data_IF_373605715150
#
_entry.id   IF_373605715150
#
_cell.length_a   1.000
_cell.length_b   1.000
_cell.length_c   1.000
_cell.angle_alpha   90.00
_cell.angle_beta   90.00
_cell.angle_gamma   90.00
#
_symmetry.space_group_name_H-M   'P 1'
#
loop_
_entity.id
_entity.type
_entity.pdbx_description
1 polymer ?
#
# COMPACT_ATOMS: atom_id res chain seq x y z
N UNK A 1 -9.71 -19.91 -14.35
CA UNK A 1 -11.09 -18.86 -14.04
C UNK A 1 -11.11 -17.35 -14.52
N UNK A 2 -10.38 -16.90 -13.73
CA UNK A 2 -10.35 -15.31 -13.59
C UNK A 2 -9.21 -15.09 -14.97
N UNK A 3 -8.28 -15.44 -15.05
CA UNK A 3 -7.97 -15.96 -16.48
C UNK A 3 -8.86 -15.72 -17.48
N UNK A 4 -9.46 -16.30 -17.75
CA UNK A 4 -10.56 -17.13 -18.69
C UNK A 4 -11.75 -16.20 -18.56
N UNK A 5 -12.03 -15.43 -17.71
CA UNK A 5 -12.79 -14.02 -17.77
C UNK A 5 -12.52 -12.88 -18.51
N UNK A 6 -10.94 -12.85 -18.01
CA UNK A 6 -10.18 -11.85 -18.28
C UNK A 6 -10.46 -11.70 -20.03
N UNK A 7 -10.25 -13.08 -20.58
CA UNK A 7 -9.71 -13.02 -21.97
C UNK A 7 -10.90 -13.00 -22.77
N UNK A 8 -12.20 -13.41 -22.30
CA UNK A 8 -13.63 -13.28 -22.46
C UNK A 8 -14.05 -11.28 -22.23
N UNK A 9 -14.36 -11.17 -21.36
CA UNK A 9 -13.93 -9.70 -21.18
C UNK A 9 -13.53 -8.90 -22.35
N UNK A 10 -12.13 -9.11 -22.46
CA UNK A 10 -11.22 -8.21 -23.66
C UNK A 10 -11.50 -8.57 -24.60
N UNK A 11 -12.09 -10.00 -25.37
CA UNK A 11 -12.61 -10.33 -26.49
C UNK A 11 -13.98 -9.91 -27.06
N UNK A 12 -14.77 -10.09 -26.25
CA UNK A 12 -16.51 -10.17 -26.20
C UNK A 12 -16.56 -8.78 -25.58
N UNK A 13 -16.27 -7.89 -24.55
CA UNK A 13 -16.67 -7.01 -23.60
C UNK A 13 -17.62 -7.65 -22.39
N UNK A 14 -17.60 -6.89 -21.03
CA UNK A 14 -18.13 -7.33 -20.50
C UNK A 14 -19.63 -7.91 -20.43
N UNK A 15 -19.89 -6.55 -20.91
CA UNK A 15 -21.77 -6.83 -21.07
C UNK A 15 -22.30 -7.97 -21.73
N UNK A 16 -21.65 -8.35 -22.65
CA UNK A 16 -21.82 -9.33 -23.71
C UNK A 16 -21.33 -11.05 -23.34
N UNK A 17 -20.54 -11.25 -22.22
CA UNK A 17 -19.79 -11.99 -21.19
C UNK A 17 -20.44 -12.57 -20.37
N UNK A 18 -21.18 -13.46 -20.56
CA UNK A 18 -22.45 -15.00 -19.56
C UNK A 18 -21.24 -15.54 -18.40
N UNK A 19 -21.80 -15.59 -17.32
CA UNK A 19 -21.18 -16.67 -16.76
C UNK A 19 -21.05 -17.96 -17.05
N UNK A 20 -21.91 -18.27 -18.35
CA UNK A 20 -22.06 -19.70 -18.60
C UNK A 20 -20.64 -20.02 -19.35
N UNK A 21 -20.55 -18.71 -20.54
CA UNK A 21 -18.79 -18.48 -20.89
C UNK A 21 -18.29 -18.77 -20.73
N UNK A 22 -17.91 -17.96 -19.13
CA UNK A 22 -16.66 -18.30 -18.18
C UNK A 22 -16.62 -19.46 -18.18
N UNK A 23 -17.65 -20.11 -17.49
CA UNK A 23 -17.08 -21.63 -16.82
C UNK A 23 -17.13 -22.77 -17.88
N UNK A 24 -17.83 -22.31 -18.99
CA UNK A 24 -17.55 -23.00 -20.50
C UNK A 24 -15.97 -22.60 -20.63
N UNK A 25 -15.33 -21.93 -20.72
CA UNK A 25 -13.39 -21.72 -21.02
C UNK A 25 -12.93 -22.06 -20.42
N UNK A 26 -13.40 -21.81 -18.56
CA UNK A 26 -12.69 -22.39 -17.83
C UNK A 26 -12.50 -23.64 -17.66
N UNK A 27 -13.46 -24.66 -18.03
CA UNK A 27 -13.46 -26.28 -18.34
C UNK A 27 -14.48 -26.64 -16.68
N UNK A 28 -15.18 -25.87 -16.11
CA UNK A 28 -15.92 -26.21 -14.92
C UNK A 28 -17.33 -25.88 -15.64
N UNK A 29 -18.62 -26.50 -14.54
CA UNK A 29 -19.35 -26.42 -14.78
C UNK A 29 -20.22 -24.89 -14.31
N UNK A 30 -21.72 -24.76 -14.40
CA UNK A 30 -21.95 -23.67 -13.89
C UNK A 30 -21.94 -23.71 -12.68
N UNK A 31 -22.54 -24.84 -11.72
CA UNK A 31 -22.70 -24.66 -10.36
C UNK A 31 -21.51 -24.50 -9.60
N UNK A 32 -20.45 -25.36 -10.25
CA UNK A 32 -19.18 -25.16 -10.04
C UNK A 32 -18.51 -23.62 -9.70
N UNK A 33 -18.95 -22.77 -10.66
CA UNK A 33 -18.73 -21.07 -10.99
C UNK A 33 -19.04 -20.98 -9.23
N UNK A 34 -20.86 -20.91 -9.37
CA UNK A 34 -21.68 -19.99 -8.34
C UNK A 34 -20.91 -21.10 -6.65
N UNK A 35 -20.56 -22.09 -6.69
CA UNK A 35 -20.17 -22.52 -5.85
C UNK A 35 -18.59 -21.58 -5.06
N UNK A 36 -17.98 -21.34 -5.93
CA UNK A 36 -17.00 -20.05 -6.07
C UNK A 36 -17.16 -18.68 -5.65
N UNK A 37 -18.35 -18.07 -6.89
CA UNK A 37 -18.37 -16.28 -7.11
C UNK A 37 -19.82 -16.28 -6.86
N UNK A 38 -20.19 -15.73 -6.32
CA UNK A 38 -21.00 -14.98 -6.17
C UNK A 38 -21.75 -14.44 -7.91
N UNK A 39 -21.29 -13.48 -8.78
CA UNK A 39 -21.37 -13.01 -9.31
C UNK A 39 -19.97 -12.94 -10.64
N UNK A 40 -20.30 -12.46 -11.79
CA UNK A 40 -19.37 -12.58 -13.37
C UNK A 40 -18.02 -11.66 -12.89
N UNK A 41 -18.27 -10.64 -11.99
CA UNK A 41 -17.22 -9.89 -11.25
C UNK A 41 -16.48 -10.03 -10.40
N UNK A 42 -16.96 -10.73 -9.65
CA UNK A 42 -15.95 -11.82 -7.99
C UNK A 42 -15.12 -12.67 -9.16
N UNK A 43 -15.10 -13.12 -9.81
CA UNK A 43 -14.06 -14.10 -10.70
C UNK A 43 -12.78 -13.31 -10.88
N UNK A 44 -12.28 -12.00 -11.40
CA UNK A 44 -11.58 -11.62 -10.99
C UNK A 44 -10.63 -11.19 -10.42
N UNK A 45 -11.55 -10.53 -8.86
CA UNK A 45 -10.99 -10.32 -8.04
C UNK A 45 -10.54 -11.55 -7.26
N UNK A 46 -10.97 -12.67 -7.54
CA UNK A 46 -11.06 -13.80 -6.67
C UNK A 46 -9.44 -14.18 -6.20
N UNK A 47 -8.07 -13.72 -6.71
CA UNK A 47 -7.15 -13.52 -5.88
C UNK A 47 -6.91 -12.20 -4.81
N UNK A 48 -7.27 -11.37 -4.99
CA UNK A 48 -7.55 -10.36 -3.61
C UNK A 48 -7.61 -11.13 -2.04
N UNK A 49 -9.13 -11.78 -2.28
CA UNK A 49 -9.21 -12.79 -1.29
C UNK A 49 -8.19 -13.47 -0.31
N UNK A 50 -7.96 -14.25 -1.64
CA UNK A 50 -6.61 -15.14 -1.07
C UNK A 50 -5.27 -14.10 -0.39
N UNK A 51 -5.29 -13.42 -1.04
CA UNK A 51 -4.07 -12.00 -0.64
C UNK A 51 -4.41 -11.34 0.81
N UNK A 52 -5.56 -11.29 0.79
CA UNK A 52 -5.96 -10.89 2.11
C UNK A 52 -5.75 -11.85 3.40
N UNK A 53 -6.33 -12.73 3.11
CA UNK A 53 -5.85 -14.22 4.20
C UNK A 53 -4.36 -14.78 4.24
N UNK A 54 -3.77 -14.21 3.08
CA UNK A 54 -2.38 -14.50 3.52
C UNK A 54 -1.59 -12.77 3.85
N UNK A 55 -2.21 -11.78 3.65
CA UNK A 55 -1.84 -10.34 4.82
C UNK A 55 -2.32 -10.85 6.24
N UNK A 56 -3.60 -11.30 6.23
CA UNK A 56 -3.93 -11.15 7.79
C UNK A 56 -3.34 -12.24 8.78
N UNK A 57 -2.48 -13.56 7.83
CA UNK A 57 -1.72 -13.99 8.45
C UNK A 57 -0.12 -13.78 8.89
N UNK A 58 0.17 -12.79 7.86
CA UNK A 58 1.40 -12.28 8.03
C UNK A 58 1.32 -11.21 9.34
N UNK A 59 -0.12 -10.43 8.99
CA UNK A 59 -0.39 -9.59 10.11
C UNK A 59 -0.23 -10.12 11.57
N UNK A 60 -1.07 -11.04 11.75
CA UNK A 60 -1.18 -11.74 12.80
C UNK A 60 0.29 -12.22 13.38
N UNK A 61 1.10 -12.57 12.91
CA UNK A 61 2.83 -12.34 13.52
C UNK A 61 3.24 -11.47 14.34
N UNK A 62 3.92 -11.33 15.38
CA UNK A 62 4.62 -10.43 16.00
C UNK A 62 5.60 -9.32 14.64
N UNK A 63 5.75 -8.27 14.82
CA UNK A 63 6.90 -7.50 14.48
C UNK A 63 7.08 -6.60 15.49
N UNK A 64 8.41 -6.36 15.08
CA UNK A 64 9.44 -5.38 16.22
C UNK A 64 8.93 -3.94 15.54
N UNK A 65 8.56 -3.45 14.31
CA UNK A 65 8.00 -2.31 14.04
C UNK A 65 6.89 -2.77 13.35
N UNK A 66 5.67 -2.20 13.81
CA UNK A 66 4.40 -2.37 13.15
C UNK A 66 4.06 -1.39 12.23
N UNK A 67 4.88 -0.29 12.02
CA UNK A 67 4.70 0.54 11.20
C UNK A 67 5.42 0.08 9.58
N UNK A 68 6.53 -0.43 9.67
CA UNK A 68 6.90 -1.26 8.93
C UNK A 68 6.36 -2.79 8.44
N UNK A 69 5.74 -3.26 9.26
CA UNK A 69 4.66 -4.37 8.74
C UNK A 69 3.92 -4.29 7.65
N UNK A 70 3.09 -2.90 7.98
CA UNK A 70 2.16 -2.27 7.25
C UNK A 70 3.08 -2.26 5.63
N UNK A 71 4.44 -1.19 6.29
CA UNK A 71 4.53 -1.17 4.62
C UNK A 71 5.12 -2.44 3.64
N UNK A 72 5.55 -3.32 4.45
CA UNK A 72 6.34 -4.32 3.75
C UNK A 72 5.01 -6.01 3.50
N UNK A 73 3.44 -5.61 4.37
CA UNK A 73 2.05 -6.13 3.64
C UNK A 73 1.78 -5.15 2.68
N UNK A 74 1.95 -4.10 1.95
CA UNK A 74 1.96 -3.81 0.93
C UNK A 74 2.90 -3.96 -0.06
N UNK A 75 4.15 -4.05 0.22
CA UNK A 75 5.28 -4.66 -0.51
C UNK A 75 4.81 -6.23 -1.58
N UNK A 76 4.62 -6.92 0.05
CA UNK A 76 4.05 -8.96 -0.51
C UNK A 76 2.75 -8.36 -1.77
N UNK A 77 1.65 -7.22 -1.75
CA UNK A 77 0.40 -7.26 -2.30
C UNK A 77 1.06 -7.04 -3.84
N UNK A 78 2.16 -6.09 -4.22
CA UNK A 78 2.85 -5.49 -5.27
C UNK A 78 3.96 -7.09 -5.93
N UNK A 79 4.41 -7.04 -5.03
CA UNK A 79 5.14 -8.55 -5.48
C UNK A 79 4.17 -9.47 -6.41
N UNK A 80 3.23 -9.69 -5.73
CA UNK A 80 2.09 -10.55 -6.48
C UNK A 80 1.70 -10.34 -6.98
N UNK A 81 1.45 -9.20 -7.96
CA UNK A 81 1.01 -8.43 -9.04
C UNK A 81 1.65 -8.36 -9.61
N UNK A 82 3.34 -8.46 -9.38
CA UNK A 82 4.67 -7.60 -10.32
C UNK A 82 4.99 -9.25 -10.86
N UNK A 83 4.94 -10.41 -10.51
CA UNK A 83 4.77 -11.36 -10.81
C UNK A 83 4.18 -12.24 -12.01
N UNK A 84 2.51 -11.80 -11.76
CA UNK A 84 2.01 -11.94 -13.02
C UNK A 84 1.72 -10.98 -13.72
N UNK A 85 2.11 -9.68 -13.88
CA UNK A 85 2.34 -8.35 -14.52
C UNK A 85 1.38 -8.31 -15.94
N UNK A 86 1.56 -9.31 -16.93
CA UNK A 86 0.46 -9.22 -18.02
C UNK A 86 -0.94 -9.98 -17.52
N UNK A 87 -0.89 -10.24 -17.19
CA UNK A 87 -2.40 -10.46 -16.17
C UNK A 87 -3.27 -9.42 -15.22
N UNK A 88 -2.22 -8.75 -14.50
CA UNK A 88 -2.61 -7.54 -13.69
C UNK A 88 -3.05 -6.03 -14.85
N UNK A 89 -2.09 -6.39 -15.78
CA UNK A 89 -2.03 -5.12 -16.90
C UNK A 89 -3.61 -5.40 -17.26
N UNK A 90 -3.46 -6.83 -18.29
CA UNK A 90 -4.92 -7.25 -18.74
C UNK A 90 -5.98 -6.87 -17.62
N UNK A 91 -6.05 -7.30 -16.30
CA UNK A 91 -7.11 -6.65 -15.49
C UNK A 91 -7.78 -5.48 -15.30
N UNK A 92 -6.29 -4.21 -15.31
CA UNK A 92 -6.53 -3.15 -15.12
C UNK A 92 -6.99 -2.24 -16.20
N UNK A 93 -6.79 -2.56 -17.53
CA UNK A 93 -7.63 -2.62 -18.80
C UNK A 93 -9.00 -2.64 -18.44
N UNK A 94 -9.69 -3.90 -18.00
CA UNK A 94 -11.04 -4.39 -18.37
C UNK A 94 -11.83 -3.47 -17.73
N UNK A 95 -10.86 -3.50 -15.74
CA UNK A 95 -11.50 -2.36 -14.94
C UNK A 95 -11.98 -1.03 -15.24
N UNK A 96 -10.79 -0.50 -15.85
CA UNK A 96 -11.11 0.88 -15.91
C UNK A 96 -12.18 0.70 -17.10
N UNK A 97 -12.11 0.58 -18.25
CA UNK A 97 -13.31 0.03 -19.28
C UNK A 97 -14.93 0.39 -18.66
N UNK A 98 -14.80 -0.73 -17.35
CA UNK A 98 -16.22 -0.61 -16.51
C UNK A 98 -16.66 -0.71 -15.34
N UNK A 99 -17.64 0.27 -15.10
CA UNK A 99 -17.66 0.91 -14.03
C UNK A 99 -17.89 0.12 -13.02
N UNK A 100 -19.26 -1.25 -13.54
CA UNK A 100 -18.97 -1.85 -12.03
C UNK A 100 -17.95 -2.86 -11.37
N UNK A 101 -17.23 -2.71 -12.16
CA UNK A 101 -15.83 -3.68 -12.10
C UNK A 101 -14.64 -2.45 -11.21
N UNK A 102 -15.18 -1.05 -11.53
CA UNK A 102 -14.12 0.33 -10.97
C UNK A 102 -14.83 0.27 -9.15
N UNK A 103 -16.24 0.00 -9.30
CA UNK A 103 -17.05 -0.21 -8.19
C UNK A 103 -16.67 -1.30 -7.08
N UNK A 104 -16.45 -1.74 -7.45
CA UNK A 104 -15.57 -3.89 -6.58
C UNK A 104 -14.42 -3.18 -6.49
N UNK A 105 -13.62 -2.57 -7.08
CA UNK A 105 -12.07 -2.21 -7.41
C UNK A 105 -12.10 -1.50 -5.95
N UNK A 106 -12.72 -0.26 -5.52
CA UNK A 106 -12.90 0.39 -4.53
C UNK A 106 -13.06 -0.10 -3.54
N UNK A 107 -14.25 -1.19 -3.39
CA UNK A 107 -14.51 -1.99 -1.93
C UNK A 107 -13.37 -2.81 -1.85
N UNK A 108 -12.52 -3.32 -3.03
CA UNK A 108 -11.53 -4.24 -2.48
C UNK A 108 -10.14 -3.49 -1.70
N UNK A 109 -9.72 -1.96 -2.41
CA UNK A 109 -9.04 -1.09 -1.57
C UNK A 109 -9.96 -0.91 -0.34
N UNK A 110 -10.80 -0.66 0.10
CA UNK A 110 -11.35 -0.35 1.07
C UNK A 110 -11.17 -1.28 2.43
N UNK A 111 -10.97 -2.62 1.88
CA UNK A 111 -10.88 -3.72 2.71
C UNK A 111 -9.10 -3.74 3.61
N UNK A 112 -8.44 -3.70 2.12
CA UNK A 112 -6.81 -3.48 2.81
C UNK A 112 -6.66 -2.65 3.71
N UNK A 113 -7.18 -1.02 3.75
CA UNK A 113 -7.21 -0.38 4.49
C UNK A 113 -7.70 -0.53 5.49
N UNK A 114 -8.58 -1.05 5.51
CA UNK A 114 -9.63 -1.82 6.98
C UNK A 114 -8.52 -2.72 7.83
N UNK A 115 -8.17 -3.82 6.98
CA UNK A 115 -6.89 -4.49 7.40
C UNK A 115 -6.01 -4.02 8.11
N UNK A 116 -4.98 -2.97 7.20
CA UNK A 116 -4.01 -2.66 7.91
C UNK A 116 -4.33 -1.17 9.28
N UNK A 117 -5.01 -0.82 9.17
CA UNK A 117 -6.05 0.12 10.17
C UNK A 117 -5.63 -0.47 11.11
N UNK A 118 -6.99 -1.67 11.33
CA UNK A 118 -7.21 -2.84 12.76
C UNK A 118 -5.73 -3.43 13.12
N UNK A 119 -5.14 -3.80 12.32
CA UNK A 119 -3.29 -4.04 12.27
C UNK A 119 -2.91 -3.19 13.52
N UNK A 120 -3.01 -1.66 12.82
CA UNK A 120 -2.20 -0.89 13.77
C UNK A 120 -3.05 -0.48 15.33
N UNK A 121 -3.99 -0.24 15.18
CA UNK A 121 -4.51 -0.21 16.50
C UNK A 121 -4.52 -1.42 17.41
N UNK A 122 -4.45 -2.71 16.93
CA UNK A 122 -3.92 -3.66 17.57
C UNK A 122 -2.86 -3.78 18.12
N UNK A 123 -1.94 -3.31 17.24
CA UNK A 123 -0.12 -3.87 17.70
C UNK A 123 0.39 -2.02 18.32
N UNK A 124 -0.27 -1.18 18.43
CA UNK A 124 0.30 0.04 18.64
C UNK A 124 -1.00 0.26 20.01
N UNK A 125 -0.72 0.28 21.22
CA UNK A 125 -1.55 0.45 22.57
C UNK A 125 -1.24 1.97 22.59
N UNK A 126 -2.74 2.91 22.48
CA UNK A 126 -2.76 4.12 22.49
C UNK A 126 -2.44 5.36 21.15
N UNK A 127 -2.55 4.68 20.21
CA UNK A 127 -2.49 5.18 18.81
C UNK A 127 -3.86 5.24 18.10
N UNK A 128 -4.75 6.57 17.89
CA UNK A 128 -5.39 7.37 17.47
C UNK A 128 -6.18 6.25 16.46
N UNK A 129 -7.58 6.32 16.63
CA UNK A 129 -8.45 5.39 15.51
C UNK A 129 -7.97 6.34 13.82
N UNK A 130 -8.28 7.48 14.35
CA UNK A 130 -7.52 8.15 13.08
C UNK A 130 -6.65 8.33 12.09
N UNK A 131 -5.31 8.28 13.27
CA UNK A 131 -3.79 8.10 12.89
C UNK A 131 -3.84 6.58 11.96
N UNK A 132 -4.12 5.40 12.76
CA UNK A 132 -4.26 4.33 12.16
C UNK A 132 -4.83 4.53 11.09
N UNK A 133 -5.82 5.13 10.70
CA UNK A 133 -6.84 5.06 9.47
C UNK A 133 -5.95 5.97 8.17
N UNK A 134 -5.31 6.96 8.85
CA UNK A 134 -4.88 7.91 7.93
C UNK A 134 -3.20 7.30 7.51
N UNK A 135 -2.56 6.90 8.21
CA UNK A 135 -1.26 6.00 7.81
C UNK A 135 -1.80 4.72 6.73
N UNK A 136 -2.89 3.85 7.13
CA UNK A 136 -3.11 2.70 6.42
C UNK A 136 -4.39 3.28 4.92
N UNK A 137 -4.38 4.18 5.24
CA UNK A 137 -5.07 4.57 3.58
C UNK A 137 -3.47 5.80 2.74
N UNK A 138 -2.79 6.10 3.76
CA UNK A 138 -1.80 6.95 2.45
C UNK A 138 -0.73 5.78 2.22
N UNK A 139 -0.35 4.18 2.52
CA UNK A 139 -0.02 3.54 2.54
C UNK A 139 -0.44 2.54 1.02
N UNK A 140 -1.91 2.57 1.25
CA UNK A 140 -2.63 1.71 0.29
C UNK A 140 -2.70 2.80 -1.14
N UNK A 141 -2.84 4.42 -0.77
CA UNK A 141 -3.47 5.46 -1.81
C UNK A 141 -1.75 4.89 -2.87
N UNK A 142 -0.57 4.76 -1.85
CA UNK A 142 0.70 5.22 -2.65
C UNK A 142 1.08 3.41 -3.08
N UNK A 143 0.75 2.72 -2.36
CA UNK A 143 0.92 1.24 -3.38
C UNK A 143 -0.33 1.38 -4.98
N UNK A 144 -1.03 2.02 -4.88
CA UNK A 144 -2.36 1.87 -5.49
C UNK A 144 -1.34 2.62 -6.88
N UNK A 145 -0.48 3.98 -6.43
CA UNK A 145 -0.22 4.57 -7.30
C UNK A 145 0.73 4.16 -8.00
N UNK A 146 1.82 3.49 -7.33
CA UNK A 146 2.82 2.63 -7.63
C UNK A 146 2.80 1.43 -9.02
N UNK A 147 1.50 1.26 -8.32
CA UNK A 147 0.67 -0.40 -9.03
C UNK A 147 0.21 0.16 -10.24
N UNK A 148 -0.46 1.20 -10.69
CA UNK A 148 -1.01 2.18 -11.46
C UNK A 148 0.08 1.83 -12.51
N UNK A 149 1.11 2.78 -12.06
CA UNK A 149 2.33 3.26 -13.10
C UNK A 149 3.11 1.81 -13.60
N UNK A 150 2.75 0.39 -12.96
CA UNK A 150 3.75 -0.76 -13.41
C UNK A 150 2.36 -1.19 -14.34
N UNK A 151 1.23 -0.82 -14.08
CA UNK A 151 0.40 -0.95 -15.55
C UNK A 151 0.30 -0.81 -16.30
N UNK A 152 1.21 0.47 -16.80
CA UNK A 152 1.07 1.54 -17.54
C UNK A 152 2.87 1.56 -18.18
N UNK A 153 3.12 0.74 -18.03
CA UNK A 153 4.76 0.46 -18.16
C UNK A 153 5.73 1.55 -17.66
N UNK A 154 5.52 2.67 -16.93
CA UNK A 154 5.95 3.93 -16.17
C UNK A 154 7.75 3.05 -15.20
N UNK A 155 8.77 3.48 -15.58
CA UNK A 155 10.10 3.28 -14.81
C UNK A 155 9.72 3.77 -13.59
N UNK A 156 8.63 4.39 -13.15
CA UNK A 156 7.88 4.21 -11.93
C UNK A 156 7.40 3.25 -10.64
N UNK A 157 6.83 3.02 -11.81
CA UNK A 157 5.98 0.97 -11.45
C UNK A 157 7.10 -0.32 -10.92
N UNK A 158 8.02 -0.32 -9.89
CA UNK A 158 8.79 -1.06 -9.44
C UNK A 158 8.66 -1.45 -7.86
N UNK A 159 9.30 -1.97 -8.13
CA UNK A 159 9.14 -2.48 -6.24
C UNK A 159 10.11 -1.76 -5.09
N UNK A 160 11.30 -1.21 -6.15
CA UNK A 160 12.11 -0.38 -4.87
C UNK A 160 11.72 1.34 -4.99
N UNK A 161 10.70 1.79 -6.43
CA UNK A 161 10.03 3.23 -5.95
C UNK A 161 8.86 2.53 -4.85
N UNK A 162 8.02 1.16 -4.68
CA UNK A 162 6.85 1.76 -4.14
C UNK A 162 8.35 1.51 -2.37
N UNK A 163 8.94 0.85 -2.26
CA UNK A 163 9.81 1.04 -1.03
C UNK A 163 10.23 2.16 -0.87
N UNK A 164 10.66 3.11 -1.41
CA UNK A 164 10.96 4.71 -1.71
C UNK A 164 9.77 5.16 -1.18
N UNK A 165 8.73 5.07 -1.41
CA UNK A 165 7.83 6.28 -1.46
C UNK A 165 6.69 5.98 -0.57
N UNK A 166 7.11 4.39 0.25
CA UNK A 166 6.44 4.07 1.38
C UNK A 166 7.50 4.67 2.25
N UNK A 167 8.68 4.91 2.05
CA UNK A 167 9.58 5.37 3.44
C UNK A 167 9.20 6.80 3.79
N UNK A 168 8.76 7.48 2.82
CA UNK A 168 8.33 8.84 2.11
C UNK A 168 6.98 8.60 3.07
N UNK A 169 6.12 8.52 3.04
CA UNK A 169 4.72 8.11 4.00
C UNK A 169 5.30 7.93 5.30
N UNK A 170 6.29 6.92 5.74
CA UNK A 170 6.93 7.12 7.14
C UNK A 170 7.46 8.53 7.51
N UNK A 171 7.95 8.90 6.96
CA UNK A 171 8.84 10.04 6.90
C UNK A 171 7.33 11.36 7.60
N UNK A 172 6.72 11.77 6.80
CA UNK A 172 5.20 12.32 7.11
C UNK A 172 4.74 11.95 8.22
N UNK A 173 4.73 10.80 8.72
CA UNK A 173 4.46 10.14 9.86
C UNK A 173 4.85 10.52 11.45
N UNK A 174 6.28 10.63 10.89
CA UNK A 174 7.45 10.70 12.04
C UNK A 174 7.49 9.24 12.48
N UNK A 175 7.25 8.24 11.95
CA UNK A 175 7.42 6.92 12.31
C UNK A 175 8.48 5.91 11.54
N UNK A 176 9.62 6.99 11.19
CA UNK A 176 10.88 6.07 10.78
C UNK A 176 11.66 5.21 11.76
N UNK A 177 12.61 4.33 11.33
CA UNK A 177 13.11 3.09 11.95
C UNK A 177 14.18 4.30 12.78
N UNK A 178 14.44 3.32 14.67
CA UNK A 178 15.48 4.27 15.02
C UNK A 178 16.97 4.24 14.80
N UNK A 179 17.74 5.12 14.18
CA UNK A 179 19.02 5.34 13.89
C UNK A 179 19.09 5.42 12.25
N UNK A 180 17.24 6.25 11.51
CA UNK A 180 17.13 6.50 10.24
C UNK A 180 18.04 8.04 10.58
N UNK A 181 18.99 8.47 9.63
CA UNK A 181 19.29 9.92 9.78
C UNK A 181 18.47 10.74 9.04
N UNK A 182 17.56 10.17 9.24
CA UNK A 182 16.41 11.23 8.48
C UNK A 182 15.05 11.45 9.59
N UNK A 183 15.30 10.21 11.09
CA UNK A 183 14.46 10.01 11.84
C UNK A 183 14.83 11.85 12.74
N UNK A 184 13.44 13.02 12.91
CA UNK A 184 13.82 13.29 14.33
C UNK A 184 14.54 13.03 15.35
N UNK A 185 15.66 13.61 15.57
CA UNK A 185 15.95 13.12 16.88
C UNK A 185 15.23 13.35 18.43
N UNK A 186 15.80 12.22 18.73
CA UNK A 186 14.89 12.04 20.37
C UNK A 186 14.73 13.75 20.72
N UNK A 187 13.96 14.24 21.87
CA UNK A 187 14.29 15.12 22.87
C UNK A 187 15.46 15.65 22.76
N UNK A 188 16.05 14.68 23.68
CA UNK A 188 17.49 15.22 24.12
C UNK A 188 18.81 15.51 22.69
N UNK A 189 18.59 14.78 21.69
CA UNK A 189 19.25 14.97 20.62
C UNK A 189 18.74 16.32 19.92
N UNK A 190 18.33 17.37 20.44
CA UNK A 190 17.65 18.66 19.95
C UNK A 190 18.19 19.40 20.35
N UNK A 191 18.96 20.86 19.78
CA UNK A 191 19.42 21.65 19.65
C UNK A 191 18.76 23.00 19.35
N UNK A 192 17.80 23.60 19.95
CA UNK A 192 17.20 24.82 19.52
C UNK A 192 17.66 25.71 20.29
N UNK A 193 18.48 26.87 19.23
CA UNK A 193 18.92 28.10 19.02
C UNK A 193 17.70 28.98 19.12
N UNK A 194 18.10 29.89 19.41
CA UNK A 194 17.02 31.06 19.26
C UNK A 194 17.91 32.49 19.27
N UNK A 195 18.33 33.31 18.18
CA UNK A 195 19.37 34.68 18.06
C UNK A 195 18.26 35.83 17.57
N UNK A 196 18.37 36.77 18.02
CA UNK A 196 18.11 37.98 17.46
C UNK A 196 18.39 38.03 15.94
N UNK A 197 17.51 38.68 14.96
CA UNK A 197 17.60 38.68 13.55
C UNK A 197 18.64 39.53 13.07
N UNK A 198 19.38 40.15 13.79
CA UNK A 198 21.00 40.71 13.48
C UNK A 198 22.18 40.16 14.37
N UNK A 199 21.90 39.25 14.71
CA UNK A 199 23.10 38.81 15.23
C UNK A 199 23.83 37.66 13.90
N UNK A 200 24.91 38.33 13.80
CA UNK A 200 26.38 37.89 12.76
C UNK A 200 26.59 36.85 12.42
N UNK A 201 26.21 36.25 11.56
CA UNK A 201 26.53 34.69 11.15
C UNK A 201 27.49 33.97 11.75
N UNK A 202 28.49 34.49 11.92
CA UNK A 202 29.80 33.39 12.52
C UNK A 202 29.75 33.67 14.30
N UNK A 203 28.93 34.49 14.53
CA UNK A 203 28.34 34.06 16.36
C UNK A 203 27.46 33.54 16.37
N UNK A 204 26.24 32.98 15.15
CA UNK A 204 25.44 32.23 15.79
C UNK A 204 26.10 30.67 15.70
N UNK A 205 26.87 30.36 14.41
CA UNK A 205 27.78 29.44 14.29
C UNK A 205 28.73 28.80 15.58
N UNK A 206 29.61 30.25 15.90
CA UNK A 206 30.12 29.91 17.18
C UNK A 206 29.47 28.86 18.60
N UNK A 207 28.37 29.99 18.73
CA UNK A 207 27.65 29.81 19.79
C UNK A 207 26.60 28.12 19.74
N UNK A 208 26.46 27.95 18.35
CA UNK A 208 25.58 26.56 18.35
C UNK A 208 27.22 25.58 18.52
N UNK A 209 28.22 25.67 18.08
CA UNK A 209 29.58 25.02 18.37
C UNK A 209 29.34 24.61 19.95
N UNK A 210 29.53 25.71 20.36
CA UNK A 210 30.14 25.77 22.09
C UNK A 210 28.79 25.30 22.60
N UNK A 211 27.76 24.96 22.48
CA UNK A 211 26.51 24.27 22.83
C UNK A 211 26.59 22.66 22.41
N UNK A 212 26.87 22.26 21.12
CA UNK A 212 26.98 20.63 20.94
C UNK A 212 28.50 20.22 21.46
N UNK A 213 29.44 21.14 22.00
CA UNK A 213 30.90 20.42 22.58
C UNK A 213 30.01 20.78 23.80
N UNK A 214 28.91 20.97 24.62
CA UNK A 214 28.62 20.73 25.62
C UNK A 214 29.19 21.69 26.58
N UNK A 215 30.15 23.09 26.08
CA UNK A 215 30.90 24.02 26.65
C UNK A 215 29.62 24.68 27.39
N UNK A 216 28.90 24.85 27.64
CA UNK A 216 28.10 25.79 28.51
C UNK A 216 29.18 27.30 29.22
N UNK A 217 28.78 28.36 28.88
CA UNK A 217 29.60 29.64 29.48
C UNK A 217 28.45 30.51 30.35
#
# INVERSE_FOLDING_TARGET
MAEAALDLFTDNGYDATSVDDIALAAGVSRSTFFRQFRAKEDVIFADHEALLDELTAYLAASHPDPWEAVCQAAAIVFGKFSARRKVAQKRYHVVQAVPALRDRETIMVSRYERLFSDYLRRALPGISTLDAIRFAAAVTSTHNYVLREMMLDSPRGSLGNLEHELLAVRRIFGVLPQGDPASIPAEDDLVVAVFPRSTPTAEVARRIQDKLDGRSG
#
